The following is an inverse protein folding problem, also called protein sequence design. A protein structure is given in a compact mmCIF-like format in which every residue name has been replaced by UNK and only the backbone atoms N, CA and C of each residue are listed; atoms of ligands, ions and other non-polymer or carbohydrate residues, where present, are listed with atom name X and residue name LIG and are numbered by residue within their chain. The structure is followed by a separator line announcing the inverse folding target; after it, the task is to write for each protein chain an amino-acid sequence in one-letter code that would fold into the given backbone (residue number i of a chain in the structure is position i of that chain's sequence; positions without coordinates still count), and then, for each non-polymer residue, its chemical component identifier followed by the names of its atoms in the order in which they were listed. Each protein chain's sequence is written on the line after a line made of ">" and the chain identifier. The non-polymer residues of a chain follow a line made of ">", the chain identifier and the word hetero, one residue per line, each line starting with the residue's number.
data_IF_012159910190
#
_entry.id   IF_012159910190
#
_cell.length_a   1.000
_cell.length_b   1.000
_cell.length_c   1.000
_cell.angle_alpha   90.00
_cell.angle_beta   90.00
_cell.angle_gamma   90.00
#
_symmetry.space_group_name_H-M   'P 1'
#
loop_
_entity.id
_entity.type
_entity.pdbx_description
1 polymer ?
#
# COMPACT_ATOMS: atom_id res chain seq x y z
N UNK A 1 8.05 -62.58 -37.65
CA UNK A 1 7.58 -62.00 -37.15
C UNK A 1 8.55 -60.64 -35.92
N UNK A 2 9.16 -59.74 -37.22
CA UNK A 2 10.11 -59.07 -36.42
C UNK A 2 9.32 -57.93 -35.54
N UNK A 3 9.56 -57.58 -34.47
CA UNK A 3 8.58 -56.55 -33.76
C UNK A 3 9.93 -55.69 -33.25
N UNK A 4 10.20 -54.45 -34.15
CA UNK A 4 11.06 -53.20 -34.26
C UNK A 4 10.14 -52.16 -33.39
N UNK A 5 10.69 -52.37 -32.21
CA UNK A 5 10.88 -51.56 -30.85
C UNK A 5 11.63 -50.47 -31.29
N UNK A 6 10.89 -48.73 -32.19
CA UNK A 6 11.28 -47.77 -31.87
C UNK A 6 11.38 -46.90 -30.59
N UNK A 7 12.64 -47.01 -30.33
CA UNK A 7 12.81 -46.12 -29.29
C UNK A 7 13.69 -44.52 -29.66
N UNK A 8 12.27 -43.83 -29.42
CA UNK A 8 12.24 -42.15 -29.60
C UNK A 8 13.20 -41.81 -28.52
N UNK A 9 14.21 -41.12 -29.50
CA UNK A 9 15.41 -40.32 -28.97
C UNK A 9 14.71 -38.82 -28.63
N UNK A 10 14.73 -38.98 -27.31
CA UNK A 10 15.02 -37.32 -27.20
C UNK A 10 15.65 -36.84 -27.16
N UNK A 11 16.04 -35.69 -27.94
CA UNK A 11 17.07 -34.97 -28.56
C UNK A 11 17.65 -33.82 -27.16
N UNK A 12 18.66 -34.10 -25.95
CA UNK A 12 18.98 -33.61 -25.54
C UNK A 12 19.69 -31.81 -26.23
N UNK A 13 19.07 -31.09 -25.88
CA UNK A 13 19.38 -29.41 -26.57
C UNK A 13 20.08 -29.48 -25.78
N UNK A 14 21.72 -28.82 -26.27
CA UNK A 14 23.04 -28.71 -26.30
C UNK A 14 23.27 -27.61 -24.69
N UNK A 15 24.30 -27.80 -23.88
CA UNK A 15 23.94 -26.77 -22.82
C UNK A 15 24.64 -25.26 -23.72
N UNK A 16 23.00 -24.30 -23.19
CA UNK A 16 23.18 -22.91 -24.07
C UNK A 16 24.37 -22.09 -22.65
N UNK A 17 25.68 -21.99 -23.47
CA UNK A 17 26.95 -21.19 -23.23
C UNK A 17 26.56 -20.11 -21.81
N UNK A 18 27.61 -20.17 -20.80
CA UNK A 18 26.90 -19.30 -19.96
C UNK A 18 27.00 -17.46 -19.98
N UNK A 19 27.32 -17.56 -21.39
CA UNK A 19 27.93 -16.02 -21.73
C UNK A 19 26.30 -15.20 -22.45
N UNK A 20 25.02 -15.60 -22.25
CA UNK A 20 23.79 -15.58 -22.64
C UNK A 20 22.55 -15.21 -21.92
N UNK A 21 23.16 -15.35 -20.80
CA UNK A 21 22.38 -14.94 -19.33
C UNK A 21 21.73 -13.39 -19.52
N UNK A 22 22.62 -12.63 -19.67
CA UNK A 22 22.55 -10.92 -19.49
C UNK A 22 21.15 -10.61 -21.08
N UNK A 23 21.66 -11.44 -21.79
CA UNK A 23 21.07 -11.29 -23.33
C UNK A 23 19.84 -11.69 -22.99
N UNK A 24 18.96 -13.21 -22.50
CA UNK A 24 18.03 -13.47 -22.62
C UNK A 24 16.93 -12.71 -21.14
N UNK A 25 17.86 -11.99 -20.64
CA UNK A 25 17.20 -11.60 -19.74
C UNK A 25 16.61 -10.14 -20.24
N UNK A 26 17.71 -9.60 -21.15
CA UNK A 26 17.32 -8.17 -21.75
C UNK A 26 16.42 -8.48 -22.90
N UNK A 27 16.00 -9.41 -23.66
CA UNK A 27 15.31 -10.15 -24.56
C UNK A 27 13.49 -10.38 -23.96
N UNK A 28 13.50 -11.08 -22.73
CA UNK A 28 12.22 -10.94 -21.81
C UNK A 28 11.95 -9.89 -21.60
N UNK A 29 12.85 -8.82 -20.90
CA UNK A 29 12.44 -7.94 -20.36
C UNK A 29 12.07 -7.02 -21.30
N UNK A 30 12.08 -6.92 -22.75
CA UNK A 30 11.90 -6.43 -24.00
C UNK A 30 10.29 -6.93 -24.50
N UNK A 31 10.15 -8.36 -24.37
CA UNK A 31 8.91 -9.08 -24.33
C UNK A 31 7.92 -8.67 -23.53
N UNK A 32 8.16 -8.39 -22.38
CA UNK A 32 7.38 -7.66 -21.18
C UNK A 32 6.80 -6.32 -21.23
N UNK A 33 7.45 -5.58 -21.95
CA UNK A 33 7.22 -4.22 -22.67
C UNK A 33 6.70 -4.36 -23.89
N UNK A 34 6.71 -5.37 -25.25
CA UNK A 34 5.52 -5.16 -25.92
C UNK A 34 4.26 -5.94 -25.34
N UNK A 35 4.10 -6.60 -24.45
CA UNK A 35 2.83 -6.78 -23.57
C UNK A 35 2.35 -6.04 -23.13
N UNK A 36 2.88 -4.61 -23.03
CA UNK A 36 2.49 -3.75 -22.27
C UNK A 36 2.51 -3.89 -20.30
N UNK A 37 3.18 -4.27 -20.06
CA UNK A 37 3.50 -4.34 -18.51
C UNK A 37 4.47 -3.17 -18.52
N UNK A 38 3.55 -2.55 -17.21
CA UNK A 38 4.73 -1.36 -16.69
C UNK A 38 5.39 -1.58 -16.29
N UNK A 39 6.44 -0.19 -16.46
CA UNK A 39 8.26 -0.25 -16.13
C UNK A 39 8.43 -0.50 -14.58
N UNK A 40 7.69 -0.47 -13.79
CA UNK A 40 8.22 -1.01 -12.85
C UNK A 40 7.97 -2.26 -12.53
N UNK A 41 7.23 -3.52 -13.00
CA UNK A 41 7.19 -4.55 -12.92
C UNK A 41 8.28 -5.04 -13.83
N UNK A 42 8.68 -4.65 -15.13
CA UNK A 42 9.64 -4.63 -16.05
C UNK A 42 10.93 -4.56 -14.87
N UNK A 43 11.35 -3.77 -14.14
CA UNK A 43 12.34 -3.40 -13.52
C UNK A 43 12.32 -4.81 -11.85
N UNK A 44 10.92 -5.19 -11.69
CA UNK A 44 10.92 -5.84 -10.67
C UNK A 44 11.48 -7.10 -11.27
N UNK A 45 11.06 -7.63 -12.38
CA UNK A 45 12.16 -8.75 -12.45
C UNK A 45 13.06 -8.58 -13.59
N UNK A 46 13.56 -7.94 -13.74
CA UNK A 46 15.23 -7.45 -13.83
C UNK A 46 15.53 -7.89 -12.98
N UNK A 47 15.08 -7.46 -11.63
CA UNK A 47 16.02 -7.34 -10.07
C UNK A 47 16.15 -8.86 -9.79
N UNK A 48 15.11 -9.51 -9.39
CA UNK A 48 15.19 -10.94 -9.36
C UNK A 48 15.72 -11.75 -10.25
N UNK A 49 15.77 -11.36 -11.52
CA UNK A 49 16.50 -12.81 -12.55
C UNK A 49 17.90 -11.91 -12.34
N UNK A 50 18.43 -11.15 -12.50
CA UNK A 50 19.64 -10.67 -11.79
C UNK A 50 19.97 -11.33 -10.84
N UNK A 51 19.43 -10.84 -9.71
CA UNK A 51 19.55 -11.61 -8.34
C UNK A 51 19.81 -12.80 -8.45
N UNK A 52 18.87 -13.89 -8.97
CA UNK A 52 19.27 -15.33 -8.76
C UNK A 52 20.61 -15.62 -9.91
N UNK A 53 20.83 -14.99 -10.78
CA UNK A 53 21.98 -15.40 -11.57
C UNK A 53 23.24 -14.95 -10.77
N UNK A 54 23.18 -13.54 -10.15
CA UNK A 54 24.84 -13.74 -9.35
C UNK A 54 24.71 -14.71 -8.37
N UNK A 55 23.50 -14.96 -7.68
CA UNK A 55 23.72 -16.41 -6.56
C UNK A 55 24.36 -17.67 -7.26
N UNK A 56 24.87 -17.39 -8.66
CA UNK A 56 25.09 -18.56 -9.18
C UNK A 56 24.30 -19.77 -9.72
N UNK A 57 22.94 -19.08 -9.75
CA UNK A 57 21.58 -20.22 -10.70
C UNK A 57 21.92 -19.92 -11.85
N UNK A 58 22.04 -21.25 -12.13
CA UNK A 58 21.76 -21.44 -13.86
C UNK A 58 19.69 -21.59 -14.30
N UNK A 59 19.77 -20.10 -14.93
CA UNK A 59 18.12 -19.65 -15.08
C UNK A 59 17.82 -20.40 -15.89
N UNK A 60 18.25 -21.04 -17.12
CA UNK A 60 18.17 -22.42 -18.13
C UNK A 60 17.74 -23.71 -17.10
N UNK A 61 17.93 -24.16 -16.11
CA UNK A 61 17.67 -24.75 -15.41
C UNK A 61 16.60 -25.53 -14.30
N UNK A 62 15.64 -25.26 -14.11
CA UNK A 62 14.43 -24.98 -13.58
C UNK A 62 14.89 -25.89 -11.95
N UNK A 63 15.92 -27.15 -12.06
CA UNK A 63 15.96 -27.57 -10.20
C UNK A 63 17.16 -26.16 -10.00
N UNK A 64 18.16 -25.99 -10.36
CA UNK A 64 18.94 -25.21 -9.84
C UNK A 64 18.56 -23.77 -9.28
N UNK A 65 17.52 -23.27 -10.14
CA UNK A 65 16.54 -21.88 -9.88
C UNK A 65 15.55 -22.57 -8.08
N UNK A 66 14.97 -23.25 -8.37
CA UNK A 66 14.58 -23.99 -7.00
C UNK A 66 15.59 -24.02 -5.79
N UNK A 67 16.88 -24.90 -6.11
CA UNK A 67 17.72 -24.90 -5.38
C UNK A 67 18.05 -23.42 -4.72
N UNK A 68 18.61 -22.64 -5.84
CA UNK A 68 19.05 -20.92 -4.88
C UNK A 68 17.82 -20.47 -4.65
N UNK A 69 16.43 -20.73 -4.80
CA UNK A 69 15.42 -20.04 -4.00
C UNK A 69 15.20 -20.70 -2.76
N UNK A 70 15.13 -22.00 -3.00
CA UNK A 70 15.36 -22.76 -1.14
C UNK A 70 16.30 -22.04 -0.52
N UNK A 71 17.71 -22.20 -0.45
CA UNK A 71 18.39 -21.72 0.30
C UNK A 71 18.64 -20.25 0.32
N UNK A 72 18.16 -19.08 -0.59
CA UNK A 72 18.21 -18.13 -0.05
C UNK A 72 17.52 -17.40 1.40
N UNK A 73 18.11 -16.48 2.07
CA UNK A 73 18.33 -16.32 3.39
C UNK A 73 17.53 -14.91 3.14
N UNK A 74 16.19 -15.17 3.51
CA UNK A 74 14.96 -14.03 3.38
C UNK A 74 13.55 -14.27 4.11
N UNK A 75 13.00 -13.11 3.39
CA UNK A 75 11.55 -13.42 3.87
C UNK A 75 10.98 -14.47 2.97
N UNK A 76 9.85 -14.98 3.37
CA UNK A 76 8.95 -16.21 2.83
C UNK A 76 8.42 -15.39 1.35
N UNK A 77 7.82 -14.08 1.69
CA UNK A 77 7.15 -13.46 0.67
C UNK A 77 8.59 -13.53 -0.29
N UNK A 78 9.61 -12.89 -0.31
CA UNK A 78 10.66 -13.00 -1.14
C UNK A 78 10.72 -14.12 -2.04
N UNK A 79 10.53 -14.96 -1.53
CA UNK A 79 10.42 -16.45 -2.17
C UNK A 79 9.33 -16.35 -3.17
N UNK A 80 8.58 -16.56 -2.57
CA UNK A 80 7.01 -16.12 -3.52
C UNK A 80 6.85 -15.20 -4.46
N UNK A 81 7.59 -13.82 -4.40
CA UNK A 81 7.95 -13.06 -5.38
C UNK A 81 9.08 -13.61 -6.86
N UNK A 82 10.18 -14.32 -5.92
CA UNK A 82 11.29 -15.21 -6.77
C UNK A 82 10.34 -16.33 -8.00
N UNK A 83 9.53 -17.04 -7.28
CA UNK A 83 8.75 -17.68 -8.05
C UNK A 83 7.79 -17.36 -9.03
N UNK A 84 6.92 -16.43 -8.79
CA UNK A 84 6.45 -15.72 -9.60
C UNK A 84 7.06 -15.29 -10.52
N UNK A 85 8.03 -14.50 -10.74
CA UNK A 85 9.04 -13.88 -11.58
C UNK A 85 9.48 -15.31 -12.42
N UNK A 86 10.30 -15.80 -11.49
CA UNK A 86 10.92 -17.03 -12.88
C UNK A 86 9.74 -17.98 -13.23
N UNK A 87 9.04 -18.21 -12.79
CA UNK A 87 7.48 -18.94 -13.67
C UNK A 87 7.38 -18.14 -15.00
N UNK A 88 6.90 -16.72 -14.90
CA UNK A 88 6.97 -15.92 -15.47
C UNK A 88 8.08 -15.90 -16.69
N UNK A 89 9.52 -16.27 -16.42
CA UNK A 89 10.45 -16.25 -17.42
C UNK A 89 10.49 -17.70 -17.87
N UNK A 90 10.26 -18.50 -17.11
CA UNK A 90 10.32 -20.03 -17.85
C UNK A 90 9.27 -20.40 -18.60
N UNK A 91 8.21 -19.52 -18.69
CA UNK A 91 7.13 -19.98 -19.16
C UNK A 91 7.59 -19.16 -21.06
N UNK A 92 8.42 -17.85 -21.14
CA UNK A 92 8.56 -17.10 -22.15
C UNK A 92 9.67 -18.33 -22.78
N UNK A 93 10.43 -18.97 -21.94
CA UNK A 93 11.92 -19.91 -22.61
C UNK A 93 10.73 -20.93 -22.69
N UNK A 94 9.80 -21.45 -22.86
CA UNK A 94 9.08 -22.90 -22.89
C UNK A 94 9.70 -23.82 -22.50
N UNK A 95 10.69 -23.69 -21.04
CA UNK A 95 10.72 -24.29 -20.02
C UNK A 95 9.85 -25.12 -19.02
N UNK A 96 9.28 -26.68 -18.83
CA UNK A 96 9.03 -26.92 -18.06
C UNK A 96 9.51 -26.32 -16.35
N UNK A 97 8.48 -26.21 -15.57
CA UNK A 97 8.77 -25.80 -14.60
C UNK A 97 7.92 -26.14 -13.33
N UNK A 98 7.71 -27.19 -12.62
CA UNK A 98 6.98 -27.08 -11.52
C UNK A 98 6.92 -26.06 -10.85
N UNK A 99 7.05 -25.08 -10.27
CA UNK A 99 6.56 -23.69 -8.83
C UNK A 99 6.92 -24.68 -7.44
N UNK A 100 7.95 -24.20 -6.61
CA UNK A 100 7.44 -24.86 -5.24
C UNK A 100 6.61 -23.91 -4.20
N UNK A 101 6.04 -24.44 -3.44
CA UNK A 101 5.11 -23.98 -2.75
C UNK A 101 5.20 -23.28 -1.93
N UNK A 102 5.63 -21.67 -1.74
CA UNK A 102 5.55 -20.92 -0.69
C UNK A 102 4.42 -19.95 -0.13
N UNK A 103 3.93 -20.14 1.17
CA UNK A 103 2.36 -19.53 1.45
C UNK A 103 3.02 -17.84 1.61
N UNK A 104 2.46 -16.91 1.06
CA UNK A 104 2.59 -15.68 1.57
C UNK A 104 1.70 -15.29 2.81
N UNK A 105 3.01 -14.92 3.65
CA UNK A 105 2.40 -13.96 4.76
C UNK A 105 2.07 -12.96 4.80
N UNK A 106 0.64 -12.76 5.23
CA UNK A 106 0.50 -11.56 5.53
C UNK A 106 0.77 -11.11 6.89
N UNK A 107 1.78 -9.56 7.50
CA UNK A 107 1.90 -8.99 8.48
C UNK A 107 0.33 -8.17 9.14
N UNK A 108 -0.42 -7.47 9.93
CA UNK A 108 -0.81 -6.67 10.74
C UNK A 108 -0.06 -5.70 10.20
N UNK A 109 -0.49 -4.53 9.75
CA UNK A 109 0.46 -3.03 9.57
C UNK A 109 0.34 -2.66 10.96
N UNK A 110 1.96 -2.23 11.34
CA UNK A 110 1.82 -1.21 12.52
C UNK A 110 0.78 -0.17 12.74
N UNK A 111 0.32 0.53 13.03
CA UNK A 111 -0.15 1.96 13.26
C UNK A 111 0.59 2.71 14.35
N UNK A 112 1.07 3.98 14.02
CA UNK A 112 1.28 4.74 14.52
C UNK A 112 0.63 5.87 15.45
N UNK A 113 0.84 6.55 16.56
CA UNK A 113 -0.23 7.81 17.19
C UNK A 113 -0.11 8.86 16.02
N UNK A 114 -1.18 9.53 16.77
CA UNK A 114 -1.57 10.42 15.88
C UNK A 114 -0.35 11.68 15.82
N UNK A 115 0.04 11.69 17.40
CA UNK A 115 1.15 12.35 17.84
C UNK A 115 2.77 12.15 17.21
N UNK A 116 3.03 11.15 17.12
CA UNK A 116 3.92 10.66 16.35
C UNK A 116 4.17 10.96 14.66
N UNK A 117 2.87 10.66 14.07
CA UNK A 117 2.41 11.46 12.53
C UNK A 117 2.95 13.00 12.33
N UNK A 118 2.34 13.35 13.75
CA UNK A 118 2.27 15.18 13.52
C UNK A 118 3.82 16.03 13.91
N UNK A 119 4.11 15.05 14.95
CA UNK A 119 5.71 15.44 15.32
C UNK A 119 6.52 15.27 13.91
N UNK A 120 6.70 13.93 13.35
CA UNK A 120 7.49 13.82 11.89
C UNK A 120 7.22 14.69 10.90
N UNK A 121 5.69 15.03 11.10
CA UNK A 121 5.43 16.54 9.66
C UNK A 121 6.09 17.22 10.26
N UNK A 122 6.21 17.75 11.43
CA UNK A 122 6.45 19.29 12.20
C UNK A 122 7.91 19.15 11.95
N UNK A 123 9.26 18.01 11.57
CA UNK A 123 10.32 17.88 11.35
C UNK A 123 10.20 18.34 9.81
N UNK A 124 10.04 18.72 9.32
CA UNK A 124 10.17 18.32 7.98
C UNK A 124 9.66 20.03 7.32
N UNK A 125 11.01 20.49 6.24
CA UNK A 125 11.01 21.29 5.54
C UNK A 125 9.52 21.56 4.76
N UNK A 126 8.63 22.67 4.25
CA UNK A 126 7.45 22.87 4.17
C UNK A 126 7.19 22.53 2.80
N UNK A 127 7.49 21.93 2.00
CA UNK A 127 7.52 20.63 0.53
C UNK A 127 7.54 19.88 1.37
N UNK A 128 8.15 19.34 2.37
CA UNK A 128 7.82 17.60 2.53
C UNK A 128 6.33 17.46 3.82
N UNK A 129 6.61 18.68 4.45
CA UNK A 129 5.82 18.70 4.98
C UNK A 129 4.68 18.47 4.82
N UNK A 130 4.44 19.49 3.64
CA UNK A 130 3.03 19.82 2.75
C UNK A 130 2.78 18.05 2.30
N UNK A 131 3.27 17.29 1.80
CA UNK A 131 3.37 16.08 1.31
C UNK A 131 3.03 15.05 2.36
N UNK A 132 3.72 14.92 3.32
CA UNK A 132 2.87 14.13 4.11
C UNK A 132 1.61 14.65 4.95
N UNK A 133 1.19 16.06 4.40
CA UNK A 133 0.21 16.17 5.46
C UNK A 133 -1.06 15.95 4.22
N UNK A 134 -0.79 15.78 2.77
CA UNK A 134 -1.79 15.32 1.96
C UNK A 134 -1.89 13.87 2.22
N UNK A 135 -0.69 13.22 2.64
CA UNK A 135 -0.65 11.61 2.88
C UNK A 135 -1.50 11.43 3.97
N UNK A 136 -1.46 12.59 5.22
CA UNK A 136 -2.42 11.87 5.96
C UNK A 136 -3.95 12.14 5.98
N UNK A 137 -3.99 13.46 5.22
CA UNK A 137 -5.54 13.43 5.03
C UNK A 137 -6.11 12.67 3.69
N UNK A 138 -5.70 12.32 3.01
CA UNK A 138 -6.14 11.31 2.06
C UNK A 138 -5.81 10.23 1.75
N UNK A 139 -5.26 9.26 2.33
CA UNK A 139 -4.42 8.42 2.49
C UNK A 139 -4.12 8.06 1.21
N UNK A 140 -3.80 8.84 -0.20
CA UNK A 140 -3.47 8.16 -1.37
C UNK A 140 -1.92 7.82 -1.17
N UNK A 141 -1.63 6.72 -2.32
CA UNK A 141 0.00 5.99 -2.41
C UNK A 141 0.94 7.39 -2.95
N UNK A 142 2.10 7.60 -1.95
CA UNK A 142 3.00 8.53 -2.71
C UNK A 142 3.43 8.82 -3.93
N UNK A 143 3.22 7.87 -4.92
CA UNK A 143 3.34 8.20 -6.31
C UNK A 143 1.88 8.91 -6.94
N UNK A 144 0.97 8.70 -6.46
CA UNK A 144 -0.74 9.71 -6.86
C UNK A 144 -0.53 10.79 -6.39
N UNK A 145 0.76 11.23 -4.77
CA UNK A 145 0.34 12.89 -4.65
C UNK A 145 1.78 13.37 -5.68
N UNK A 146 2.91 12.50 -5.61
CA UNK A 146 3.98 12.65 -6.05
C UNK A 146 3.17 13.53 -7.80
N UNK A 147 2.67 12.94 -8.64
CA UNK A 147 1.90 13.33 -9.73
C UNK A 147 0.80 13.81 -9.57
N UNK A 148 0.55 14.75 -8.85
CA UNK A 148 -0.41 15.75 -8.39
C UNK A 148 -0.42 16.83 -9.27
N UNK A 149 -1.35 17.49 -10.02
CA UNK A 149 -1.43 18.69 -11.04
C UNK A 149 -2.22 19.92 -10.06
N UNK A 150 -1.80 21.43 -10.51
CA UNK A 150 -2.37 22.20 -9.66
C UNK A 150 -3.74 22.46 -10.09
N UNK A 151 -4.07 21.43 -11.42
CA UNK A 151 -5.60 21.38 -12.28
C UNK A 151 -6.25 20.65 -11.33
N UNK A 152 -5.67 19.84 -10.44
CA UNK A 152 -6.28 18.09 -9.45
C UNK A 152 -6.80 19.18 -8.45
N UNK A 153 -6.73 20.48 -7.95
CA UNK A 153 -6.88 21.13 -6.58
C UNK A 153 -8.24 22.34 -6.94
N UNK A 154 -8.97 22.09 -6.83
CA UNK A 154 -9.95 23.00 -7.07
C UNK A 154 -11.02 23.49 -5.90
N UNK A 155 -10.37 24.84 -5.07
CA UNK A 155 -10.85 25.04 -3.61
C UNK A 155 -10.18 24.58 -2.34
N UNK A 156 -11.09 23.72 -1.93
CA UNK A 156 -11.05 22.37 -0.87
C UNK A 156 -11.10 21.06 -0.98
N UNK A 157 -11.35 21.02 -2.56
CA UNK A 157 -11.54 19.23 -3.21
C UNK A 157 -10.60 18.82 -4.07
N UNK A 158 -9.84 17.95 -3.43
CA UNK A 158 -8.44 17.24 -4.32
C UNK A 158 -8.91 15.99 -4.79
N UNK A 159 -8.41 16.11 -6.35
CA UNK A 159 -8.95 14.91 -7.41
C UNK A 159 -8.15 14.36 -7.68
N UNK A 160 -8.12 12.58 -7.52
CA UNK A 160 -7.12 11.95 -7.95
C UNK A 160 -7.56 11.12 -9.02
N UNK A 161 -7.27 11.86 -10.23
CA UNK A 161 -7.52 11.54 -11.66
C UNK A 161 -6.68 10.30 -12.87
N UNK A 162 -5.27 10.04 -11.85
CA UNK A 162 -4.47 9.04 -12.56
C UNK A 162 -3.90 8.11 -11.37
N UNK A 163 -4.82 7.43 -10.60
CA UNK A 163 -4.60 6.28 -9.54
C UNK A 163 -3.53 5.28 -9.86
N UNK A 164 -2.76 4.31 -8.74
CA UNK A 164 -1.41 4.13 -9.12
C UNK A 164 -2.40 2.16 -8.91
N UNK A 165 -1.85 1.81 -9.34
CA UNK A 165 -2.09 -0.31 -9.02
C UNK A 165 -3.51 -0.63 -9.46
N UNK A 166 -4.22 0.25 -10.49
CA UNK A 166 -5.62 -0.34 -10.58
C UNK A 166 -6.57 0.81 -9.71
N UNK A 167 -6.30 1.10 -8.98
CA UNK A 167 -6.66 1.75 -7.92
C UNK A 167 -7.98 3.01 -8.94
N UNK A 168 -9.59 3.08 -8.26
CA UNK A 168 -10.43 4.15 -8.74
C UNK A 168 -9.76 5.40 -8.67
N UNK A 169 -10.33 6.59 -9.48
CA UNK A 169 -10.27 7.66 -9.13
C UNK A 169 -10.91 8.30 -8.09
N UNK A 170 -11.13 8.97 -7.55
CA UNK A 170 -11.36 9.48 -6.21
C UNK A 170 -11.23 11.37 -5.99
N UNK A 171 -12.01 11.87 -5.15
CA UNK A 171 -11.48 13.02 -4.77
C UNK A 171 -12.00 13.21 -2.73
N UNK A 172 -10.98 14.07 -2.72
CA UNK A 172 -10.84 14.12 -1.22
C UNK A 172 -11.50 15.61 -0.57
N UNK A 173 -11.88 16.05 0.10
CA UNK A 173 -12.02 17.20 0.84
C UNK A 173 -11.10 17.28 1.57
N UNK A 174 -10.17 18.23 1.72
CA UNK A 174 -8.80 18.70 2.64
C UNK A 174 -9.26 20.08 3.43
N UNK A 175 -8.63 19.77 4.39
CA UNK A 175 -8.96 21.27 5.11
C UNK A 175 -8.14 22.43 4.48
N UNK A 176 -8.85 23.25 5.21
CA UNK A 176 -8.17 24.95 4.62
C UNK A 176 -6.79 25.50 4.84
N UNK A 177 -6.43 24.98 6.09
CA UNK A 177 -4.78 24.48 6.25
C UNK A 177 -3.89 23.69 5.38
N UNK A 178 -4.20 23.15 4.76
CA UNK A 178 -3.75 21.95 3.98
C UNK A 178 -3.76 22.93 2.29
N UNK A 179 -4.63 23.27 2.24
CA UNK A 179 -4.99 24.10 0.82
C UNK A 179 -3.82 25.48 1.02
N UNK A 180 -3.58 26.17 2.07
CA UNK A 180 -3.36 27.68 2.21
C UNK A 180 -1.65 26.57 2.54
N UNK A 181 -0.77 25.54 2.93
CA UNK A 181 -0.14 25.01 2.87
C UNK A 181 0.83 24.51 0.94
N UNK A 182 -0.38 23.81 0.63
CA UNK A 182 -0.23 23.69 -1.06
C UNK A 182 0.10 25.03 -1.64
N UNK A 183 -0.98 26.00 -1.57
CA UNK A 183 -0.79 27.60 -2.32
C UNK A 183 0.65 27.69 -2.08
N UNK A 184 1.66 28.31 -0.93
CA UNK A 184 2.41 28.31 -0.33
C UNK A 184 3.43 27.62 -1.34
N UNK A 185 3.06 26.62 -1.91
CA UNK A 185 4.36 26.05 -2.84
C UNK A 185 4.69 26.75 -3.94
N UNK A 186 6.28 26.80 -4.49
CA UNK A 186 6.15 27.67 -5.64
C UNK A 186 5.50 26.77 -7.01
N UNK A 187 5.05 27.22 -7.62
CA UNK A 187 4.23 26.86 -9.09
C UNK A 187 5.29 26.74 -10.35
N UNK A 188 6.56 26.00 -10.31
CA UNK A 188 7.42 26.23 -11.14
C UNK A 188 7.01 25.22 -12.47
N UNK A 189 5.92 23.55 -12.02
CA UNK A 189 5.85 22.91 -12.98
C UNK A 189 4.31 22.63 -12.70
N UNK A 190 3.92 22.25 -14.01
CA UNK A 190 2.62 21.48 -13.44
C UNK A 190 2.35 20.91 -12.94
N UNK A 191 3.04 20.22 -12.29
CA UNK A 191 2.69 19.57 -10.70
C UNK A 191 2.85 19.91 -9.29
N UNK A 192 2.25 19.47 -8.46
CA UNK A 192 2.63 20.46 -7.24
C UNK A 192 4.49 20.24 -6.99
N UNK A 193 4.24 18.65 -6.89
CA UNK A 193 5.75 18.15 -5.95
C UNK A 193 6.90 18.26 -7.70
N UNK A 194 6.59 18.70 -8.58
CA UNK A 194 7.17 19.23 -9.66
C UNK A 194 8.83 18.55 -9.73
N UNK A 195 9.49 19.17 -11.02
CA UNK A 195 10.50 17.83 -11.46
C UNK A 195 12.00 17.96 -11.26
N UNK A 196 11.89 18.16 -10.11
CA UNK A 196 13.51 19.00 -9.59
C UNK A 196 14.08 17.35 -8.94
N UNK A 197 13.20 16.54 -8.80
CA UNK A 197 13.90 15.25 -8.07
C UNK A 197 12.85 14.29 -8.25
N UNK A 198 13.21 12.89 -8.29
CA UNK A 198 12.39 11.96 -8.69
C UNK A 198 12.18 11.12 -7.55
N UNK A 199 10.88 10.70 -7.36
CA UNK A 199 10.08 9.87 -6.19
C UNK A 199 11.16 9.13 -4.78
N UNK A 200 12.00 8.79 -5.83
CA UNK A 200 13.09 7.68 -5.45
C UNK A 200 13.86 8.49 -4.63
N UNK A 201 14.45 9.58 -4.79
CA UNK A 201 14.99 10.42 -4.51
C UNK A 201 14.90 11.22 -3.25
N UNK A 202 13.67 11.89 -2.96
CA UNK A 202 13.00 12.06 -2.43
C UNK A 202 12.25 10.82 -1.25
N UNK A 203 11.88 9.67 -1.57
CA UNK A 203 11.77 8.97 -0.77
C UNK A 203 12.86 8.53 0.30
N UNK A 204 14.17 8.95 -0.11
CA UNK A 204 15.73 8.39 0.23
C UNK A 204 15.86 9.62 1.23
N UNK A 205 15.30 10.79 0.84
CA UNK A 205 15.96 11.97 1.71
C UNK A 205 15.13 12.06 3.08
N UNK A 206 13.32 11.41 2.62
CA UNK A 206 12.33 11.33 3.90
C UNK A 206 12.61 10.21 4.77
N UNK A 207 13.56 9.02 4.34
CA UNK A 207 14.07 8.35 5.45
C UNK A 207 15.06 8.73 5.87
N UNK A 208 16.69 9.42 5.44
CA UNK A 208 17.45 10.12 6.58
C UNK A 208 16.85 10.63 6.98
N UNK A 209 15.82 11.95 6.77
CA UNK A 209 15.42 13.18 7.94
C UNK A 209 14.73 12.14 8.76
N UNK A 210 13.96 10.86 8.70
CA UNK A 210 12.97 10.36 9.46
C UNK A 210 14.21 9.80 10.95
N UNK A 211 15.11 9.27 10.29
CA UNK A 211 16.36 8.53 11.37
C UNK A 211 16.45 9.36 12.05
N UNK A 212 17.27 10.66 11.82
CA UNK A 212 17.90 12.13 12.48
C UNK A 212 16.40 12.18 13.22
N UNK A 213 15.29 12.60 12.93
CA UNK A 213 14.23 12.66 14.10
C UNK A 213 13.96 11.82 15.10
N UNK A 214 13.88 10.52 14.62
CA UNK A 214 13.61 9.55 15.79
C UNK A 214 14.06 9.80 16.57
N UNK A 215 16.45 9.95 16.54
CA UNK A 215 17.06 10.26 17.40
C UNK A 215 16.98 11.23 18.41
N UNK A 216 16.55 12.29 17.66
CA UNK A 216 16.51 14.22 18.35
C UNK A 216 15.42 13.84 19.31
N UNK A 217 14.18 12.92 19.04
CA UNK A 217 12.84 13.04 19.55
C UNK A 217 13.28 11.87 20.85
N UNK A 218 13.93 11.35 20.90
CA UNK A 218 14.43 10.26 21.53
C UNK A 218 13.45 8.91 21.31
N UNK A 219 12.51 9.06 20.12
CA UNK A 219 11.34 8.19 19.72
C UNK A 219 11.45 6.68 18.51
N UNK A 220 12.05 5.76 18.92
CA UNK A 220 12.26 5.06 17.60
C UNK A 220 11.71 4.32 16.90
N UNK A 221 9.80 4.53 17.62
CA UNK A 221 8.69 4.15 16.66
C UNK A 221 8.60 5.20 15.58
N UNK A 222 9.11 6.26 15.65
CA UNK A 222 9.07 7.30 14.61
C UNK A 222 9.86 6.74 13.42
N UNK A 223 10.96 5.95 13.48
CA UNK A 223 11.98 5.43 12.70
C UNK A 223 10.75 4.21 11.57
N UNK A 224 9.94 3.91 12.07
CA UNK A 224 9.31 2.72 11.18
C UNK A 224 8.08 3.30 10.62
N UNK A 225 7.90 5.00 10.73
CA UNK A 225 7.14 5.28 9.62
C UNK A 225 7.40 5.52 7.95
N UNK A 226 6.58 5.25 7.10
CA UNK A 226 7.19 5.08 5.71
C UNK A 226 5.74 6.08 5.33
N UNK A 227 5.84 6.31 3.95
CA UNK A 227 4.95 6.78 3.60
C UNK A 227 3.83 5.85 3.53
N UNK A 228 3.80 4.63 3.03
CA UNK A 228 3.05 3.67 3.27
C UNK A 228 1.94 3.68 4.62
N UNK A 229 2.50 3.75 5.52
CA UNK A 229 2.23 4.15 6.70
C UNK A 229 1.08 5.03 7.10
N UNK A 230 1.38 6.22 6.40
CA UNK A 230 0.01 7.30 6.52
C UNK A 230 -1.29 6.63 6.03
N UNK A 231 -1.30 5.98 4.85
CA UNK A 231 -1.86 5.53 4.06
C UNK A 231 -2.97 4.15 5.27
N UNK A 232 -1.90 3.55 6.04
CA UNK A 232 -2.97 2.49 6.78
C UNK A 232 -3.07 3.00 8.52
N UNK A 233 -2.49 4.15 8.72
CA UNK A 233 -3.19 5.45 9.89
C UNK A 233 -4.56 5.67 9.12
N UNK A 234 -4.36 6.67 8.60
CA UNK A 234 -5.53 7.36 8.03
C UNK A 234 -7.01 6.41 7.51
N UNK A 235 -6.43 5.48 7.03
CA UNK A 235 -7.99 3.83 6.60
C UNK A 235 -7.98 3.39 8.26
N UNK A 236 -6.91 3.13 9.09
CA UNK A 236 -7.84 2.71 10.46
C UNK A 236 -8.48 3.91 11.04
N UNK A 237 -7.56 4.73 11.57
CA UNK A 237 -8.47 6.13 11.63
C UNK A 237 -10.02 6.66 11.40
N UNK A 238 -10.25 6.17 9.96
CA UNK A 238 -11.33 6.43 9.20
C UNK A 238 -12.38 5.38 9.54
N UNK A 239 -11.98 3.99 9.41
CA UNK A 239 -12.59 3.38 9.87
C UNK A 239 -13.33 3.37 11.37
N UNK A 240 -12.24 3.76 12.30
CA UNK A 240 -12.60 3.82 13.60
C UNK A 240 -13.82 4.93 13.98
N UNK A 241 -14.05 5.82 13.12
CA UNK A 241 -14.46 7.08 13.39
C UNK A 241 -15.87 6.69 12.46
N UNK A 242 -15.91 5.98 11.39
CA UNK A 242 -16.89 5.66 10.22
C UNK A 242 -17.62 4.49 10.56
N UNK A 243 -16.91 3.38 11.24
CA UNK A 243 -17.37 2.02 11.30
C UNK A 243 -18.27 1.25 9.90
N UNK A 244 -17.46 1.86 8.77
CA UNK A 244 -18.45 1.90 7.40
C UNK A 244 -17.00 1.30 6.65
N UNK A 245 -16.76 -0.08 6.42
CA UNK A 245 -15.03 -0.68 5.35
C UNK A 245 -15.78 -0.68 4.56
N UNK A 246 -17.12 -0.14 3.42
CA UNK A 246 -17.40 0.18 2.30
C UNK A 246 -16.49 1.86 2.02
N UNK A 247 -17.48 2.53 2.57
CA UNK A 247 -16.67 3.71 2.52
C UNK A 247 -15.57 3.95 2.75
N UNK A 248 -14.63 3.53 3.56
CA UNK A 248 -12.93 3.35 3.75
C UNK A 248 -12.47 2.64 2.69
N UNK A 249 -12.96 1.52 1.88
CA UNK A 249 -12.41 0.98 0.37
C UNK A 249 -13.09 1.88 -0.75
N UNK A 250 -14.00 2.69 -0.13
CA UNK A 250 -13.82 3.92 -1.90
C UNK A 250 -13.10 4.66 -1.32
N UNK A 251 -12.73 5.97 -0.12
CA UNK A 251 -11.73 6.91 0.05
C UNK A 251 -10.36 6.09 -0.27
N UNK A 252 -10.07 4.84 0.04
CA UNK A 252 -8.58 4.18 -0.24
C UNK A 252 -8.67 3.66 -1.81
N UNK A 253 -9.70 3.85 -2.97
CA UNK A 253 -9.86 3.88 -4.58
C UNK A 253 -9.61 1.86 -4.29
N UNK A 254 -9.60 1.19 -3.14
CA UNK A 254 -9.45 -0.29 -3.78
C UNK A 254 -10.42 -0.91 -4.53
N UNK A 255 -10.17 -1.85 -5.21
CA UNK A 255 -11.37 -2.32 -6.15
C UNK A 255 -11.88 -3.47 -5.24
N UNK A 256 -11.06 -4.47 -4.67
CA UNK A 256 -11.19 -5.54 -4.32
C UNK A 256 -11.74 -5.10 -2.30
N UNK A 257 -12.83 -5.71 -1.71
CA UNK A 257 -12.90 -5.46 0.24
C UNK A 257 -11.70 -6.35 0.34
N UNK A 258 -10.98 -7.23 0.64
CA UNK A 258 -10.23 -8.21 0.67
C UNK A 258 -8.83 -7.03 1.12
N UNK A 259 -8.61 -6.59 0.40
CA UNK A 259 -7.73 -5.54 0.55
C UNK A 259 -8.12 -4.39 1.63
N UNK A 260 -9.08 -3.82 1.86
CA UNK A 260 -9.65 -3.55 3.46
C UNK A 260 -9.91 -4.12 4.23
N UNK A 261 -10.02 -4.90 4.44
CA UNK A 261 -10.43 -6.27 5.64
C UNK A 261 -9.50 -6.45 6.78
N UNK A 262 -8.01 -6.08 6.09
CA UNK A 262 -7.11 -5.49 7.01
C UNK A 262 -7.43 -4.85 8.09
N UNK A 263 -7.68 -3.32 7.53
CA UNK A 263 -8.43 -2.54 9.19
C UNK A 263 -9.23 -2.82 9.62
N UNK A 264 -9.94 -3.85 9.55
CA UNK A 264 -10.98 -4.33 10.75
C UNK A 264 -10.88 -5.32 12.08
N UNK A 265 -9.44 -5.27 11.49
CA UNK A 265 -8.72 -6.13 12.50
C UNK A 265 -7.70 -5.41 13.32
N UNK A 266 -7.11 -3.96 13.14
CA UNK A 266 -7.06 -3.44 13.40
C UNK A 266 -7.41 -2.59 14.71
N UNK A 267 -8.69 -2.78 14.68
CA UNK A 267 -9.54 -1.93 15.98
C UNK A 267 -10.28 -2.98 16.32
N UNK A 268 -9.97 -3.43 17.98
CA UNK A 268 -10.76 -4.23 19.05
C UNK A 268 -11.73 -2.57 19.39
N UNK A 269 -12.91 -2.99 18.91
CA UNK A 269 -14.02 -2.43 19.40
C UNK A 269 -14.10 -2.84 20.89
N UNK A 270 -13.50 -2.42 21.54
CA UNK A 270 -14.22 -2.29 23.17
C UNK A 270 -15.46 -1.87 23.15
N UNK A 271 -15.99 -3.01 24.19
CA UNK A 271 -17.41 -2.61 24.49
C UNK A 271 -18.02 -1.39 23.58
N UNK A 272 -19.07 -1.03 23.33
CA UNK A 272 -19.87 0.20 22.98
C UNK A 272 -19.90 0.63 24.33
N UNK A 273 -18.96 1.45 24.93
CA UNK A 273 -18.81 2.30 26.09
C UNK A 273 -20.37 3.59 25.79
N UNK A 274 -21.06 3.03 25.87
CA UNK A 274 -22.36 4.07 25.59
C UNK A 274 -22.61 4.98 26.72
N UNK A 275 -22.45 6.08 26.63
CA UNK A 275 -23.56 7.35 27.90
C UNK A 275 -24.75 6.46 27.56
N UNK A 276 -25.30 6.80 28.78
CA UNK A 276 -26.76 6.12 28.95
C UNK A 276 -27.12 7.52 29.36
N UNK A 277 -28.53 8.08 29.31
CA UNK A 277 -29.21 9.04 29.75
C UNK A 277 -30.82 8.53 29.71
N UNK A 278 -31.66 9.05 30.95
CA UNK A 278 -32.78 8.91 30.72
C UNK A 278 -33.61 10.14 31.00
N UNK A 279 -34.25 10.23 30.30
CA UNK A 279 -35.85 11.15 29.59
C UNK A 279 -37.27 10.90 30.47
N UNK A 280 -37.26 11.43 31.24
CA UNK A 280 -39.08 11.41 31.90
C UNK A 280 -39.77 12.91 31.29
N UNK A 281 -39.15 13.52 30.75
CA UNK A 281 -40.20 14.37 29.55
C UNK A 281 -40.02 14.98 28.41
N UNK A 282 -40.73 15.52 28.24
CA UNK A 282 -40.37 16.03 26.21
C UNK A 282 -39.26 17.17 25.86
N UNK A 283 -39.45 17.93 27.50
CA UNK A 283 -37.94 18.85 27.53
C UNK A 283 -37.10 18.29 27.85
N UNK A 284 -36.62 17.17 28.69
CA UNK A 284 -35.25 16.06 28.51
C UNK A 284 -35.25 15.59 27.27
N UNK A 285 -36.14 14.80 27.12
CA UNK A 285 -36.11 14.15 25.50
C UNK A 285 -35.10 15.38 24.06
N UNK A 286 -35.84 16.37 24.06
CA UNK A 286 -35.22 17.66 23.37
C UNK A 286 -33.84 17.71 23.86
N UNK A 287 -33.47 17.96 24.74
CA UNK A 287 -31.97 18.45 25.58
C UNK A 287 -31.43 16.86 25.07
N UNK A 288 -31.52 15.91 25.07
CA UNK A 288 -30.75 14.45 24.83
C UNK A 288 -30.76 14.51 23.33
N UNK A 289 -31.42 14.75 22.92
CA UNK A 289 -31.34 14.86 21.23
C UNK A 289 -30.46 15.79 20.85
N UNK A 290 -30.83 17.37 21.20
CA UNK A 290 -29.85 17.77 21.21
C UNK A 290 -28.02 17.98 20.95
N UNK A 291 -28.37 17.02 22.50
CA UNK A 291 -26.88 16.57 22.92
C UNK A 291 -26.53 15.55 22.16
N UNK A 292 -26.79 15.02 21.01
CA UNK A 292 -26.65 13.67 19.81
C UNK A 292 -26.86 12.46 20.89
N UNK A 293 -27.83 11.89 22.04
CA UNK A 293 -28.15 10.98 22.15
C UNK A 293 -29.43 10.69 21.36
N UNK A 294 -29.23 8.92 20.95
CA UNK A 294 -30.02 8.17 20.44
C UNK A 294 -31.30 7.69 21.54
N UNK A 295 -32.23 7.96 20.88
CA UNK A 295 -33.57 6.92 21.40
C UNK A 295 -33.32 5.30 21.06
N UNK A 296 -33.04 4.91 22.62
CA UNK A 296 -33.05 2.90 22.48
C UNK A 296 -34.11 2.38 22.62
N UNK A 297 -35.05 2.76 23.77
CA UNK A 297 -35.93 2.30 24.17
C UNK A 297 -37.08 3.45 25.34
N UNK A 298 -38.43 2.62 24.61
CA UNK A 298 -39.53 4.02 25.82
C UNK A 298 -39.83 2.24 26.66
N UNK A 299 -39.94 2.72 28.18
CA UNK A 299 -40.69 1.85 29.09
C UNK A 299 -41.72 2.14 29.40
N UNK A 300 -43.01 1.99 29.10
CA UNK A 300 -44.47 2.26 29.27
C UNK A 300 -45.01 2.24 30.67
N UNK A 301 -44.26 1.16 31.34
CA UNK A 301 -44.37 0.94 33.01
C UNK A 301 -44.05 2.33 33.87
N UNK A 302 -42.93 2.23 33.39
CA UNK A 302 -41.50 3.35 34.25
C UNK A 302 -42.12 4.73 33.58
N UNK A 303 -42.67 5.20 32.34
CA UNK A 303 -42.91 6.39 32.07
C UNK A 303 -41.38 6.81 31.28
N UNK A 304 -40.35 6.08 31.32
CA UNK A 304 -39.13 6.72 30.92
C UNK A 304 -38.53 6.25 29.59
N UNK A 305 -38.04 7.01 28.91
CA UNK A 305 -37.36 6.96 27.59
C UNK A 305 -35.68 6.63 28.08
N UNK A 306 -35.02 5.68 27.17
CA UNK A 306 -33.90 5.56 27.58
C UNK A 306 -32.82 5.69 26.21
N UNK A 307 -32.06 6.84 26.28
CA UNK A 307 -30.76 7.32 25.08
C UNK A 307 -29.63 6.84 25.20
N UNK A 308 -28.85 6.66 24.09
CA UNK A 308 -27.47 6.38 24.21
C UNK A 308 -26.67 7.06 23.09
N UNK A 309 -25.72 7.70 23.97
CA UNK A 309 -25.19 8.55 22.92
C UNK A 309 -23.40 7.63 23.53
N UNK A 310 -22.67 7.53 22.14
CA UNK A 310 -21.47 6.93 22.00
C UNK A 310 -20.40 7.70 22.63
N UNK A 311 -19.22 7.03 22.96
CA UNK A 311 -18.25 7.93 23.20
C UNK A 311 -17.80 8.50 22.28
#
# INVERSE_FOLDING_TARGET
>A
MDTTTETKTVARKSPIAEQDVKGKITEYLWHLKKEGRKDHTILAHRKVLTRLAKHGCNLFDPESVKDTIANEQGHINSKVHYVIVYKSFAEWLDLYWKPPRYKFQRKIPWIPTETEIDQLIAGFKPRTATFLMILKETMARSGEIWALKWTELNGNILTINTPEKNSNPRQFKISDRLVALINALPRRDKRIFGPAMNLNNFGSNFTKRRHYLARTLGNPRIDQITFHTFRHFGATMLYRKTRNILYVKQQLGHRCIESTMLYTQLITFESDECNTAYARSLEEEDKLIKAGFELVRYGPKEQVAIYRKRK
#
